data_IF_699172968728
#
_entry.id   IF_699172968728
#
_cell.length_a   1.000
_cell.length_b   1.000
_cell.length_c   1.000
_cell.angle_alpha   90.00
_cell.angle_beta   90.00
_cell.angle_gamma   90.00
#
_symmetry.space_group_name_H-M   'P 1'
#
loop_
_entity.id
_entity.type
_entity.pdbx_description
1 polymer ?
#
# COMPACT_ATOMS: atom_id res chain seq x y z
N UNK A 1 -17.91 -8.21 15.80
CA UNK A 1 -17.90 -9.57 14.93
C UNK A 1 -16.60 -8.60 13.50
N UNK A 2 -15.53 -8.62 13.80
CA UNK A 2 -14.31 -8.46 13.12
C UNK A 2 -14.59 -8.66 11.32
N UNK A 3 -14.99 -8.38 10.49
CA UNK A 3 -15.06 -8.72 9.62
C UNK A 3 -13.73 -8.26 9.13
N UNK A 4 -12.54 -8.71 8.75
CA UNK A 4 -11.46 -8.93 8.60
C UNK A 4 -12.56 -7.87 6.81
N UNK A 5 -12.24 -6.69 6.97
CA UNK A 5 -12.97 -6.43 5.26
C UNK A 5 -12.15 -6.35 4.64
N UNK A 6 -11.41 -7.46 3.50
CA UNK A 6 -11.11 -7.99 2.83
C UNK A 6 -11.95 -7.03 1.21
N UNK A 7 -10.64 -6.02 0.91
CA UNK A 7 -11.15 -5.85 -0.31
C UNK A 7 -11.70 -6.33 -1.37
N UNK A 8 -12.96 -6.42 -1.89
CA UNK A 8 -13.44 -6.97 -2.92
C UNK A 8 -12.64 -7.29 -3.59
N UNK A 9 -11.39 -6.61 -4.24
CA UNK A 9 -10.48 -7.14 -5.43
C UNK A 9 -9.35 -7.71 -4.59
N UNK A 10 -9.75 -8.14 -3.50
CA UNK A 10 -8.59 -9.09 -2.69
C UNK A 10 -7.91 -10.05 -3.60
N UNK A 11 -8.99 -11.05 -4.21
CA UNK A 11 -8.46 -12.42 -4.12
C UNK A 11 -9.12 -12.27 -5.99
N UNK A 12 -9.03 -11.29 -6.93
CA UNK A 12 -8.74 -10.93 -8.21
C UNK A 12 -8.01 -10.99 -8.63
N UNK A 13 -7.23 -12.09 -9.25
CA UNK A 13 -6.18 -11.92 -9.90
C UNK A 13 -5.87 -11.71 -11.38
N UNK A 14 -6.99 -10.74 -11.98
CA UNK A 14 -6.92 -10.24 -13.26
C UNK A 14 -6.93 -8.81 -12.83
N UNK A 15 -7.13 -8.28 -11.71
CA UNK A 15 -7.61 -6.89 -11.30
C UNK A 15 -5.95 -6.83 -11.11
N UNK A 16 -5.32 -7.93 -10.64
CA UNK A 16 -3.58 -7.88 -9.73
C UNK A 16 -2.57 -7.83 -10.81
N UNK A 17 -3.04 -8.62 -12.11
CA UNK A 17 -2.25 -8.38 -13.16
C UNK A 17 -2.04 -7.74 -13.89
N UNK A 18 -2.84 -6.56 -13.94
CA UNK A 18 -3.46 -5.94 -14.91
C UNK A 18 -2.50 -4.33 -14.42
N UNK A 19 -2.96 -3.87 -13.40
CA UNK A 19 -2.27 -3.33 -12.02
C UNK A 19 -0.35 -3.45 -11.90
N UNK A 20 -0.34 -4.49 -11.72
CA UNK A 20 1.41 -5.36 -12.02
C UNK A 20 2.04 -4.66 -12.94
N UNK A 21 1.01 -5.15 -14.71
CA UNK A 21 2.00 -4.40 -16.07
C UNK A 21 1.49 -2.87 -15.73
N UNK A 22 1.02 -2.33 -15.26
CA UNK A 22 1.09 -0.89 -15.51
C UNK A 22 2.42 -0.26 -14.33
N UNK A 23 2.28 -1.21 -13.17
CA UNK A 23 3.80 -0.90 -12.62
C UNK A 23 4.94 -1.60 -13.73
N UNK A 24 5.08 -2.15 -14.42
CA UNK A 24 6.30 -2.94 -15.31
C UNK A 24 6.33 -1.57 -16.43
N UNK A 25 5.31 -1.13 -17.19
CA UNK A 25 5.73 -0.18 -17.76
C UNK A 25 6.09 1.29 -17.32
N UNK A 26 6.51 1.31 -16.11
CA UNK A 26 7.09 2.37 -15.20
C UNK A 26 5.86 3.59 -15.22
N UNK A 27 4.66 3.74 -15.20
CA UNK A 27 3.48 4.35 -16.50
C UNK A 27 3.02 4.98 -14.88
N UNK A 28 3.83 5.86 -14.28
CA UNK A 28 3.38 6.48 -12.63
C UNK A 28 2.06 7.05 -12.85
N UNK A 29 1.56 7.76 -14.08
CA UNK A 29 -0.04 8.11 -14.35
C UNK A 29 -1.21 6.83 -14.08
N UNK A 30 -0.91 5.95 -15.31
CA UNK A 30 -1.36 4.69 -15.21
C UNK A 30 -2.18 3.95 -13.82
N UNK A 31 -0.65 3.78 -13.23
CA UNK A 31 -1.03 3.56 -12.06
C UNK A 31 -1.76 4.43 -10.55
N UNK A 32 -1.91 5.70 -10.51
CA UNK A 32 -2.64 6.76 -9.90
C UNK A 32 -4.23 6.79 -10.09
N UNK A 33 -4.16 6.78 -11.34
CA UNK A 33 -5.37 6.43 -12.37
C UNK A 33 -6.44 5.47 -12.05
N UNK A 34 -5.45 4.02 -11.67
CA UNK A 34 -5.97 2.90 -11.20
C UNK A 34 -6.23 3.09 -10.08
N UNK A 35 -5.66 3.50 -9.17
CA UNK A 35 -5.87 3.31 -7.71
C UNK A 35 -7.06 4.53 -7.20
N UNK A 36 -7.42 5.96 -8.00
CA UNK A 36 -7.97 6.76 -7.68
C UNK A 36 -9.32 5.99 -8.27
N UNK A 37 -9.71 5.55 -9.62
CA UNK A 37 -10.78 4.57 -10.00
C UNK A 37 -11.25 3.15 -9.02
N UNK A 38 -9.91 3.15 -8.30
CA UNK A 38 -11.01 2.01 -7.27
C UNK A 38 -10.94 2.31 -5.87
N UNK A 39 -10.29 3.43 -5.54
CA UNK A 39 -10.94 4.18 -4.44
C UNK A 39 -12.11 4.92 -4.35
N UNK A 40 -12.71 5.21 -5.48
CA UNK A 40 -14.26 6.21 -6.03
C UNK A 40 -15.10 4.74 -5.67
N UNK A 41 -14.77 4.12 -6.46
CA UNK A 41 -15.85 2.79 -6.79
C UNK A 41 -16.04 1.97 -5.56
N UNK A 42 -15.16 1.29 -4.70
CA UNK A 42 -15.18 0.40 -3.65
C UNK A 42 -14.64 0.99 -2.28
N UNK A 43 -14.44 1.83 -1.94
CA UNK A 43 -14.37 2.93 -1.12
C UNK A 43 -12.94 2.95 -0.23
N UNK A 44 -12.09 1.64 -1.18
CA UNK A 44 -10.63 1.84 -0.52
C UNK A 44 -9.82 1.19 -1.46
N UNK A 45 -8.29 0.63 -1.63
CA UNK A 45 -7.47 -0.17 -1.74
C UNK A 45 -7.14 -1.46 -1.53
N UNK A 46 -7.18 -2.56 -2.50
CA UNK A 46 -6.55 -3.60 -1.99
C UNK A 46 -4.95 -3.78 -1.83
N UNK A 47 -4.68 -4.87 -0.87
CA UNK A 47 -3.44 -4.75 0.10
C UNK A 47 -2.59 -4.65 -0.62
N UNK A 48 -2.32 -5.51 -1.63
CA UNK A 48 -1.41 -5.43 -2.98
C UNK A 48 -1.21 -4.34 -3.89
N UNK A 49 -2.23 -3.50 -3.68
CA UNK A 49 -2.15 -1.85 -4.77
C UNK A 49 -1.60 -0.57 -3.91
N UNK A 50 -1.81 -0.97 -2.19
CA UNK A 50 -1.46 -0.25 -1.24
C UNK A 50 -0.51 0.96 -1.77
N UNK A 51 -0.69 1.86 -1.92
CA UNK A 51 0.52 3.17 -1.49
C UNK A 51 1.36 2.70 -0.45
N UNK A 52 2.71 2.61 -0.84
CA UNK A 52 4.24 2.48 0.17
C UNK A 52 4.08 3.67 0.46
N UNK A 53 3.31 3.80 2.03
CA UNK A 53 3.98 4.73 2.92
C UNK A 53 5.60 5.11 2.98
N UNK A 54 6.22 6.32 2.57
CA UNK A 54 7.62 6.26 2.54
C UNK A 54 7.50 5.98 4.13
N UNK A 55 8.61 5.05 4.72
CA UNK A 55 8.78 4.79 6.03
C UNK A 55 9.64 6.31 6.46
N UNK A 56 8.10 6.61 7.77
CA UNK A 56 8.47 7.89 7.88
C UNK A 56 9.62 7.65 9.43
N UNK A 57 10.77 8.22 9.05
CA UNK A 57 11.90 7.45 9.38
C UNK A 57 11.77 7.05 11.14
N UNK A 58 11.89 5.40 11.33
CA UNK A 58 11.57 5.11 12.74
C UNK A 58 13.20 6.31 13.16
N UNK A 59 12.63 7.20 14.10
CA UNK A 59 13.72 7.47 15.00
C UNK A 59 14.23 6.16 15.83
N UNK A 60 15.20 5.23 15.37
CA UNK A 60 15.72 4.22 16.52
C UNK A 60 16.27 5.70 17.63
N UNK A 61 15.56 5.24 19.06
CA UNK A 61 15.96 5.62 20.06
C UNK A 61 17.24 5.08 20.35
N UNK A 62 18.36 6.21 20.29
CA UNK A 62 19.71 5.57 20.49
C UNK A 62 19.42 4.79 21.92
N UNK A 63 20.44 3.87 22.87
CA UNK A 63 20.44 3.42 23.90
C UNK A 63 21.34 4.68 24.70
N UNK A 64 20.64 5.05 25.57
CA UNK A 64 21.02 6.12 26.34
C UNK A 64 21.67 4.94 27.40
N UNK A 65 23.51 5.45 27.07
CA UNK A 65 23.98 5.09 28.15
C UNK A 65 24.29 5.74 29.53
N UNK A 66 23.76 4.90 30.07
CA UNK A 66 23.84 5.33 31.56
C UNK A 66 25.50 5.23 31.72
N UNK A 67 26.27 6.46 32.11
CA UNK A 67 27.41 6.45 32.64
C UNK A 67 27.54 6.49 34.28
N UNK A 68 27.57 5.73 34.87
CA UNK A 68 27.58 6.14 36.42
C UNK A 68 28.91 6.45 36.18
N UNK A 69 29.57 7.25 36.70
CA UNK A 69 30.64 7.71 38.21
C UNK A 69 29.85 8.65 39.20
#
# INVERSE_FOLDING_TARGET
MNKTLNHPLEYNATARAYFESLTVRASKGGVAVWREAVEQLTGGLPSWARRKLPARGVKTAAPAVRTAE
#
